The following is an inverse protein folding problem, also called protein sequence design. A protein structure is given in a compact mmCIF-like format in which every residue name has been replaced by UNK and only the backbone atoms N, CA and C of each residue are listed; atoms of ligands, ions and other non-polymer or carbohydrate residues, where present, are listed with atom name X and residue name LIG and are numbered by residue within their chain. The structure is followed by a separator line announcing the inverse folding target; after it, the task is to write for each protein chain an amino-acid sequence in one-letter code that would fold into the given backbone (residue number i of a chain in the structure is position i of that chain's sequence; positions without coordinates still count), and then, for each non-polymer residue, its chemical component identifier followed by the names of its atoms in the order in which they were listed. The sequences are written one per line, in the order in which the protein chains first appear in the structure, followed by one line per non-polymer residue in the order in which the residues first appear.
data_IF_853444066644
#
_entry.id   IF_853444066644
#
_cell.length_a   1.000
_cell.length_b   1.000
_cell.length_c   1.000
_cell.angle_alpha   90.00
_cell.angle_beta   90.00
_cell.angle_gamma   90.00
#
_symmetry.space_group_name_H-M   'P 1'
#
loop_
_entity.id
_entity.type
_entity.pdbx_description
1 polymer ?
#
# COMPACT_ATOMS: atom_id res chain seq x y z
N UNK A 1 -4.63 -4.85 0.95
CA UNK A 1 -4.66 -6.12 0.48
C UNK A 1 -3.64 -6.75 1.22
N UNK A 2 -4.91 -7.88 1.92
CA UNK A 2 -3.90 -8.63 2.93
C UNK A 2 -5.30 -9.74 3.26
N UNK A 3 -5.62 -10.90 3.10
CA UNK A 3 -6.26 -11.68 3.69
C UNK A 3 -6.46 -11.85 5.05
N UNK A 4 -5.82 -10.74 6.54
CA UNK A 4 -5.87 -10.60 7.04
C UNK A 4 -6.06 -9.13 7.57
N UNK A 5 -7.43 -8.62 7.38
CA UNK A 5 -8.10 -7.32 7.26
C UNK A 5 -7.88 -6.88 9.05
N UNK A 6 -7.52 -7.35 9.69
CA UNK A 6 -7.42 -7.14 11.39
C UNK A 6 -6.23 -7.03 11.59
N UNK A 7 -4.97 -7.37 11.22
CA UNK A 7 -3.35 -7.45 11.40
C UNK A 7 -2.97 -5.76 10.91
N UNK A 8 -2.25 -5.29 11.50
CA UNK A 8 -1.40 -4.12 11.18
C UNK A 8 0.11 -4.65 10.50
N UNK A 9 0.10 -4.80 9.20
CA UNK A 9 1.48 -5.55 8.65
C UNK A 9 1.97 -4.32 6.97
N UNK A 10 3.07 -4.53 6.87
CA UNK A 10 3.56 -3.98 5.55
C UNK A 10 2.67 -4.86 4.24
N UNK A 11 1.90 -6.07 4.18
CA UNK A 11 1.34 -6.11 3.60
C UNK A 11 0.99 -5.65 2.28
N UNK A 12 0.62 -4.66 2.23
CA UNK A 12 -0.27 -3.65 1.09
C UNK A 12 0.93 -3.37 0.45
N UNK A 13 2.16 -2.80 0.68
CA UNK A 13 3.73 -2.75 -0.01
C UNK A 13 3.58 -3.88 -0.75
N UNK A 14 4.21 -4.86 -0.02
CA UNK A 14 4.46 -6.40 -0.47
C UNK A 14 3.85 -6.65 -2.07
N UNK A 15 2.17 -6.39 -1.93
CA UNK A 15 1.39 -6.85 -2.97
C UNK A 15 1.15 -6.01 -3.73
N UNK A 16 1.55 -4.85 -3.59
CA UNK A 16 1.34 -3.63 -4.64
C UNK A 16 2.34 -4.00 -5.35
N UNK A 17 3.66 -4.05 -5.00
CA UNK A 17 5.12 -4.18 -5.94
C UNK A 17 5.72 -5.73 -6.70
N UNK A 18 4.31 -6.75 -6.28
CA UNK A 18 4.33 -7.41 -6.50
C UNK A 18 4.61 -7.73 -8.46
N UNK A 19 5.24 -8.54 -8.97
CA UNK A 19 5.17 -8.38 -10.53
C UNK A 19 4.17 -9.18 -11.09
N UNK A 20 3.84 -10.20 -10.31
CA UNK A 20 3.14 -11.22 -10.58
C UNK A 20 1.95 -10.98 -11.34
N UNK A 21 1.32 -9.75 -10.96
CA UNK A 21 0.20 -8.54 -11.65
C UNK A 21 0.38 -7.80 -12.59
N UNK A 22 -0.81 -7.57 -13.09
CA UNK A 22 -0.95 -7.00 -14.26
C UNK A 22 -2.07 -5.69 -13.83
N UNK A 23 -2.19 -4.63 -13.60
CA UNK A 23 -3.19 -3.65 -13.43
C UNK A 23 -3.82 -2.90 -14.89
N UNK A 24 -5.19 -2.99 -14.43
CA UNK A 24 -5.71 -2.79 -16.12
C UNK A 24 -6.71 -1.58 -15.53
N UNK A 25 -7.17 -0.22 -15.95
CA UNK A 25 -8.58 0.37 -16.00
C UNK A 25 -9.97 -0.12 -16.07
N UNK A 26 -10.59 -0.11 -15.33
CA UNK A 26 -12.24 -0.65 -15.89
C UNK A 26 -13.18 0.24 -15.77
N UNK A 27 -12.52 1.92 -15.04
CA UNK A 27 -13.06 2.89 -15.22
C UNK A 27 -12.91 4.27 -14.50
N UNK A 28 -13.71 5.42 -13.99
CA UNK A 28 -13.25 6.47 -13.52
C UNK A 28 -12.58 6.17 -11.83
N UNK A 29 -10.92 6.11 -11.58
CA UNK A 29 -10.56 5.84 -10.26
C UNK A 29 -10.63 4.18 -10.06
N UNK A 30 -10.95 3.60 -10.99
CA UNK A 30 -11.02 2.29 -10.90
C UNK A 30 -9.91 1.14 -11.48
N UNK A 31 -9.66 0.41 -11.21
CA UNK A 31 -8.50 -0.83 -11.63
C UNK A 31 -8.49 -2.09 -11.07
N UNK A 32 -8.19 -3.02 -11.99
CA UNK A 32 -8.29 -4.17 -11.69
C UNK A 32 -7.32 -5.10 -11.36
N UNK A 33 -6.68 -5.79 -10.60
CA UNK A 33 -5.48 -6.53 -11.41
C UNK A 33 -5.64 -7.98 -11.28
N UNK A 34 -4.85 -8.55 -12.83
CA UNK A 34 -5.23 -9.78 -13.31
C UNK A 34 -3.76 -10.04 -12.89
N UNK A 35 -4.01 -11.98 -13.04
CA UNK A 35 -2.58 -12.60 -12.69
C UNK A 35 -1.76 -12.92 -13.94
N UNK A 36 -0.82 -12.69 -14.11
CA UNK A 36 -0.09 -12.48 -15.75
C UNK A 36 -0.16 -13.99 -16.28
N UNK A 37 0.24 -15.35 -15.76
CA UNK A 37 -0.10 -16.38 -15.76
C UNK A 37 -1.53 -17.24 -16.05
N UNK A 38 -2.65 -16.88 -15.59
CA UNK A 38 -3.89 -17.26 -15.43
C UNK A 38 -5.17 -16.63 -15.70
N UNK A 39 -4.47 -15.24 -16.29
CA UNK A 39 -5.12 -13.97 -16.57
C UNK A 39 -6.81 -13.97 -15.88
N UNK A 40 -6.68 -14.43 -14.75
CA UNK A 40 -7.96 -14.33 -13.37
C UNK A 40 -7.97 -12.87 -12.98
N UNK A 41 -8.87 -12.55 -12.69
CA UNK A 41 -9.33 -11.66 -11.62
C UNK A 41 -8.90 -11.62 -10.38
N UNK A 42 -7.66 -11.05 -9.60
CA UNK A 42 -7.18 -10.97 -8.25
C UNK A 42 -7.58 -10.16 -6.92
N UNK A 43 -7.84 -8.78 -7.53
CA UNK A 43 -7.68 -7.92 -6.64
C UNK A 43 -8.06 -6.47 -7.20
N UNK A 44 -8.60 -5.22 -6.49
CA UNK A 44 -8.68 -3.98 -7.56
C UNK A 44 -8.15 -2.48 -6.64
N UNK A 45 -8.09 -1.69 -6.86
CA UNK A 45 -7.43 -0.71 -6.98
C UNK A 45 -8.19 0.92 -7.07
N UNK A 46 -7.43 1.66 -6.36
CA UNK A 46 -7.91 3.17 -7.17
C UNK A 46 -6.82 3.63 -7.14
N UNK A 47 -7.15 5.16 -7.57
CA UNK A 47 -5.39 6.05 -8.48
C UNK A 47 -4.45 5.89 -7.04
N UNK A 48 -5.25 6.33 -5.90
CA UNK A 48 -4.50 6.43 -4.63
C UNK A 48 -3.87 5.73 -3.78
N UNK A 49 -3.99 3.93 -4.34
CA UNK A 49 -3.52 3.34 -4.42
C UNK A 49 -1.96 2.99 -4.76
N UNK A 50 -2.68 2.96 -6.61
CA UNK A 50 -1.53 2.82 -7.26
C UNK A 50 -0.68 4.07 -7.35
N UNK A 51 -0.82 5.06 -7.00
CA UNK A 51 0.15 6.32 -7.00
C UNK A 51 1.27 5.90 -6.12
N UNK A 52 1.65 4.94 -5.02
CA UNK A 52 2.42 4.35 -4.63
C UNK A 52 3.44 3.50 -5.48
N UNK A 53 2.69 2.87 -6.54
CA UNK A 53 3.61 2.28 -7.27
C UNK A 53 4.33 2.58 -8.82
N UNK A 54 3.83 3.63 -8.85
CA UNK A 54 3.61 4.34 -10.33
C UNK A 54 4.63 5.98 -10.25
N UNK A 55 4.47 6.50 -9.09
CA UNK A 55 5.61 7.86 -8.88
C UNK A 55 6.56 7.73 -8.28
N UNK A 56 7.76 8.00 -8.86
CA UNK A 56 9.05 7.44 -8.64
C UNK A 56 9.27 7.47 -7.13
N UNK A 57 9.43 8.83 -6.31
CA UNK A 57 9.52 8.77 -5.13
C UNK A 57 8.51 8.30 -4.33
N UNK A 58 7.46 8.04 -4.28
CA UNK A 58 6.22 7.63 -3.53
C UNK A 58 6.95 5.95 -3.56
N UNK A 59 7.40 5.35 -4.92
CA UNK A 59 7.72 3.59 -4.98
C UNK A 59 9.04 3.76 -4.56
N UNK A 60 9.76 4.96 -4.35
CA UNK A 60 11.28 4.46 -3.51
C UNK A 60 10.82 4.40 -1.96
N UNK A 61 9.64 5.14 -1.25
CA UNK A 61 9.12 4.24 -0.32
C UNK A 61 8.59 3.37 -0.35
N UNK A 62 7.22 2.97 -0.49
CA UNK A 62 7.23 1.87 -1.15
C UNK A 62 7.99 0.61 -1.13
N UNK A 63 9.87 0.55 -1.68
CA UNK A 63 10.47 -0.68 -1.78
C UNK A 63 11.42 -0.76 -0.02
N UNK A 64 10.99 0.37 0.23
CA UNK A 64 11.50 0.03 1.62
C UNK A 64 10.55 -0.46 2.62
N UNK A 65 9.09 -0.50 2.91
CA UNK A 65 8.51 -0.74 3.60
C UNK A 65 8.16 -1.92 3.08
N UNK A 66 8.09 -2.47 1.50
CA UNK A 66 7.80 -4.08 1.07
C UNK A 66 9.60 -4.88 1.54
N UNK A 67 10.03 -3.98 2.02
CA UNK A 67 11.48 -4.95 2.14
C UNK A 67 10.78 -6.35 3.46
N UNK A 68 11.82 -7.76 3.53
CA UNK A 68 11.55 -8.32 4.47
C UNK A 68 11.93 -8.08 6.00
N UNK A 69 12.40 -7.27 6.29
CA UNK A 69 13.09 -6.68 7.48
C UNK A 69 12.25 -5.14 7.98
N UNK A 70 11.48 -4.55 6.97
CA UNK A 70 10.87 -3.40 7.94
C UNK A 70 9.29 -3.67 8.18
N UNK A 71 9.18 -4.44 8.30
CA UNK A 71 7.64 -4.89 9.01
C UNK A 71 7.38 -4.35 10.22
N UNK A 72 8.56 -4.27 11.35
CA UNK A 72 8.59 -3.99 12.74
C UNK A 72 8.92 -1.84 12.18
N UNK A 73 9.69 -1.28 11.52
CA UNK A 73 9.85 -0.24 10.95
C UNK A 73 8.52 0.27 10.30
N UNK A 74 7.71 -0.14 9.85
CA UNK A 74 6.58 0.29 8.78
C UNK A 74 4.93 -0.06 10.19
N UNK A 75 5.27 -0.46 11.39
CA UNK A 75 4.50 -0.47 12.62
C UNK A 75 4.53 0.60 13.14
N UNK A 76 6.17 0.96 13.68
CA UNK A 76 6.48 2.35 14.28
C UNK A 76 6.38 3.60 13.71
N UNK A 77 6.56 3.87 12.49
CA UNK A 77 6.31 5.18 11.78
C UNK A 77 4.74 5.00 11.69
N UNK A 78 4.11 4.20 11.22
CA UNK A 78 2.43 4.30 11.13
C UNK A 78 2.08 4.86 12.18
N UNK A 79 2.38 3.98 13.29
CA UNK A 79 1.61 4.41 14.90
C UNK A 79 2.14 6.18 15.48
N UNK A 80 3.33 6.67 14.77
CA UNK A 80 4.11 7.22 15.32
C UNK A 80 3.40 8.51 14.04
N UNK A 81 3.16 8.52 12.75
CA UNK A 81 2.25 9.63 11.89
C UNK A 81 0.96 9.61 12.79
N UNK A 82 0.20 8.37 13.08
CA UNK A 82 -1.36 8.44 13.37
C UNK A 82 -1.58 9.22 14.50
N UNK A 83 -0.26 9.13 15.55
CA UNK A 83 -0.24 9.66 17.09
C UNK A 83 -0.31 11.37 16.39
N UNK A 84 0.84 11.28 15.80
CA UNK A 84 0.81 13.06 15.17
C UNK A 84 -0.51 13.84 14.79
N UNK A 85 -1.18 13.05 13.53
CA UNK A 85 -2.18 13.27 13.10
C UNK A 85 -3.38 13.81 13.99
N UNK A 86 -3.47 12.59 15.04
CA UNK A 86 -4.56 13.19 16.65
C UNK A 86 -4.15 14.01 17.59
N UNK A 87 -2.86 14.45 17.34
CA UNK A 87 -2.68 15.62 18.04
C UNK A 87 -2.36 17.33 17.31
N UNK A 88 -2.80 16.77 16.21
CA UNK A 88 -2.39 18.41 15.37
C UNK A 88 -3.07 19.63 16.04
N UNK A 89 -4.65 19.39 16.69
CA UNK A 89 -5.19 19.88 16.83
C UNK A 89 -4.92 20.59 18.62
N UNK A 90 -4.11 19.43 18.99
CA UNK A 90 -3.58 19.84 20.71
C UNK A 90 -2.82 21.38 20.65
N UNK A 91 -2.93 22.50 20.78
CA UNK A 91 -2.79 23.74 21.08
C UNK A 91 -2.40 24.25 22.38
N UNK A 92 -3.08 22.90 23.29
CA UNK A 92 -2.66 23.11 24.62
C UNK A 92 -1.27 22.74 25.76
N UNK A 93 -0.49 22.12 24.38
CA UNK A 93 -0.14 21.22 24.35
C UNK A 93 1.60 22.30 24.85
#
# INVERSE_FOLDING_TARGET
FSDTTDKLSNAFFVTLLDMGVEWKATGSNSYEAVDRNSGKPVRTATRVDLAFGSNSQLRALAEVYASDDAEDLFRRDFAAAWTKVMNNDRFDQ
#
